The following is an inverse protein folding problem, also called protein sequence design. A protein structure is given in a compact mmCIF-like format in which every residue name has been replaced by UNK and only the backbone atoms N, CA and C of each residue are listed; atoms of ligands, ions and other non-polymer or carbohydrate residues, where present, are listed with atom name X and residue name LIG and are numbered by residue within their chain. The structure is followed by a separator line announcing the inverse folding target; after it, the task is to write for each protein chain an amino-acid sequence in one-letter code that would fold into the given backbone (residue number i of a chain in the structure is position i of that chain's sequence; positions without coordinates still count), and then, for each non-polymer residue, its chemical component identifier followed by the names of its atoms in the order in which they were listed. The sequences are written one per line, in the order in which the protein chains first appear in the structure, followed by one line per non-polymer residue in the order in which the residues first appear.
data_IF_698235222413
#
_entry.id   IF_698235222413
#
_cell.length_a   1.000
_cell.length_b   1.000
_cell.length_c   1.000
_cell.angle_alpha   90.00
_cell.angle_beta   90.00
_cell.angle_gamma   90.00
#
_symmetry.space_group_name_H-M   'P 1'
#
loop_
_entity.id
_entity.type
_entity.pdbx_description
1 polymer ?
#
# COMPACT_ATOMS: atom_id res chain seq x y z
N UNK A 1 24.92 12.21 13.03
CA UNK A 1 23.66 13.14 13.37
C UNK A 1 23.49 13.57 12.31
N UNK A 2 22.97 13.42 11.51
CA UNK A 2 22.18 13.75 9.93
C UNK A 2 21.59 14.88 10.45
N UNK A 3 21.40 15.41 9.38
CA UNK A 3 20.78 16.72 8.58
C UNK A 3 18.87 15.85 8.51
N UNK A 4 19.16 14.99 8.11
CA UNK A 4 17.95 14.33 7.48
C UNK A 4 17.01 13.54 8.56
N UNK A 5 17.67 13.71 9.84
CA UNK A 5 17.21 12.48 11.03
C UNK A 5 16.12 13.58 11.49
N UNK A 6 16.51 14.72 11.83
CA UNK A 6 15.99 16.25 12.17
C UNK A 6 14.73 16.46 11.23
N UNK A 7 14.70 16.67 10.12
CA UNK A 7 14.04 17.21 9.18
C UNK A 7 12.93 15.64 8.84
N UNK A 8 13.15 14.63 8.88
CA UNK A 8 12.09 13.22 8.34
C UNK A 8 12.17 12.23 9.92
N UNK A 9 12.59 12.33 10.79
CA UNK A 9 11.89 11.63 11.95
C UNK A 9 10.36 11.73 12.49
N UNK A 10 10.01 12.86 12.29
CA UNK A 10 7.99 13.34 12.49
C UNK A 10 7.51 12.94 11.66
N UNK A 11 7.96 12.15 10.28
CA UNK A 11 7.30 11.01 9.50
C UNK A 11 7.54 9.89 9.35
N UNK A 12 8.05 9.12 10.61
CA UNK A 12 8.06 7.92 10.37
C UNK A 12 7.21 7.12 10.86
N UNK A 13 6.20 6.61 10.03
CA UNK A 13 5.18 5.65 10.26
C UNK A 13 5.34 4.31 10.28
N UNK A 14 5.01 3.64 12.04
CA UNK A 14 5.44 2.33 12.52
C UNK A 14 4.72 1.15 11.46
N UNK A 15 5.02 0.53 11.34
CA UNK A 15 4.17 -1.15 10.95
C UNK A 15 3.66 -0.51 9.72
N UNK A 16 4.35 0.68 8.60
CA UNK A 16 3.36 1.01 7.39
C UNK A 16 3.38 -0.68 6.79
N UNK A 17 4.06 -1.41 6.67
CA UNK A 17 4.20 -2.54 5.62
C UNK A 17 2.94 -3.00 5.82
N UNK A 18 2.83 -3.25 7.33
CA UNK A 18 1.86 -4.04 7.92
C UNK A 18 0.25 -3.40 7.28
N UNK A 19 0.31 -1.94 7.66
CA UNK A 19 -0.77 -1.41 7.57
C UNK A 19 -0.92 -1.68 6.42
N UNK A 20 -0.31 -1.35 4.97
CA UNK A 20 -0.59 -1.90 3.34
C UNK A 20 -1.11 -3.32 3.44
N UNK A 21 -0.18 -4.24 3.69
CA UNK A 21 -0.97 -5.33 3.27
C UNK A 21 -2.33 -5.68 3.94
N UNK A 22 -2.50 -5.32 5.17
CA UNK A 22 -4.02 -5.17 5.53
C UNK A 22 -4.97 -4.38 4.62
N UNK A 23 -4.40 -3.43 4.12
CA UNK A 23 -5.34 -2.63 3.05
C UNK A 23 -5.60 -3.32 1.62
N UNK A 24 -4.56 -4.13 1.38
CA UNK A 24 -4.77 -4.97 0.26
C UNK A 24 -5.45 -6.47 0.50
N UNK A 25 -5.55 -6.32 2.05
CA UNK A 25 -6.90 -7.60 2.57
C UNK A 25 -8.04 -7.42 2.34
N UNK A 26 -8.15 -6.23 2.46
CA UNK A 26 -9.30 -5.39 2.28
C UNK A 26 -9.80 -5.49 0.81
N UNK A 27 -8.72 -4.78 -0.14
CA UNK A 27 -9.29 -4.77 -1.68
C UNK A 27 -9.37 -6.47 -2.18
N UNK A 28 -8.70 -7.17 -1.42
CA UNK A 28 -8.94 -8.48 -1.89
C UNK A 28 -10.63 -9.11 -1.23
N UNK A 29 -10.74 -9.06 -0.77
CA UNK A 29 -12.42 -9.28 0.39
C UNK A 29 -13.22 -8.36 -0.47
N UNK A 30 -13.10 -7.30 -1.07
CA UNK A 30 -14.07 -6.86 -1.47
C UNK A 30 -14.02 -6.34 -3.26
N UNK A 31 -13.16 -7.09 -3.71
CA UNK A 31 -13.03 -6.80 -5.33
C UNK A 31 -12.94 -8.44 -5.69
N UNK A 32 -11.91 -9.20 -5.14
CA UNK A 32 -12.31 -10.61 -5.58
C UNK A 32 -13.29 -11.85 -4.88
N UNK A 33 -13.65 -11.30 -3.79
CA UNK A 33 -14.23 -11.91 -3.00
C UNK A 33 -15.94 -11.61 -3.33
N UNK A 34 -16.02 -10.58 -2.96
CA UNK A 34 -17.63 -9.80 -2.81
C UNK A 34 -18.10 -9.43 -4.27
N UNK A 35 -17.29 -9.60 -5.43
CA UNK A 35 -17.21 -9.61 -6.81
C UNK A 35 -17.69 -7.99 -6.98
N UNK A 36 -16.92 -7.11 -6.56
CA UNK A 36 -17.47 -5.37 -6.61
C UNK A 36 -16.82 -4.77 -7.66
N UNK A 37 -16.75 -5.52 -8.90
CA UNK A 37 -15.92 -4.71 -9.88
C UNK A 37 -16.27 -3.75 -10.38
N UNK A 38 -17.51 -3.67 -10.34
CA UNK A 38 -17.71 -1.66 -10.47
C UNK A 38 -17.36 -1.20 -9.84
N UNK A 39 -16.72 -1.13 -8.48
CA UNK A 39 -16.22 -0.34 -7.44
C UNK A 39 -14.42 -0.65 -8.06
N UNK A 40 -13.74 -1.72 -8.46
CA UNK A 40 -12.51 -1.58 -8.82
C UNK A 40 -11.81 -0.60 -9.53
N UNK A 41 -12.85 -0.19 -10.82
CA UNK A 41 -12.38 0.53 -11.82
C UNK A 41 -12.90 2.02 -11.31
N UNK A 42 -13.30 2.54 -9.94
CA UNK A 42 -12.96 3.73 -9.93
C UNK A 42 -12.05 3.69 -8.73
N UNK A 43 -11.32 2.75 -8.49
CA UNK A 43 -10.27 2.59 -7.72
C UNK A 43 -8.89 2.54 -8.77
N UNK A 44 -9.02 2.53 -9.72
CA UNK A 44 -7.58 2.18 -10.51
C UNK A 44 -7.22 3.24 -10.26
N UNK A 45 -6.08 3.56 -11.08
CA UNK A 45 -5.20 4.50 -11.42
C UNK A 45 -5.46 4.93 -12.41
N UNK A 46 -6.20 6.02 -12.90
CA UNK A 46 -6.29 6.65 -14.40
C UNK A 46 -6.18 8.20 -14.34
N UNK A 47 -4.53 7.85 -15.18
CA UNK A 47 -4.16 9.87 -14.70
C UNK A 47 -4.89 10.68 -15.51
N UNK A 48 -5.89 10.00 -16.97
CA UNK A 48 -6.55 11.27 -17.72
C UNK A 48 -7.67 11.44 -16.30
N UNK A 49 -8.39 10.39 -15.98
CA UNK A 49 -9.54 11.53 -14.98
C UNK A 49 -9.09 11.97 -14.00
N UNK A 50 -7.70 11.74 -13.21
CA UNK A 50 -7.09 12.41 -12.05
C UNK A 50 -6.74 13.99 -12.60
N UNK A 51 -6.55 14.07 -14.34
CA UNK A 51 -6.41 15.86 -14.56
C UNK A 51 -7.17 16.15 -14.74
N UNK A 52 -8.34 15.27 -15.85
CA UNK A 52 -9.60 15.86 -15.87
C UNK A 52 -10.84 16.66 -14.90
N UNK A 53 -10.97 15.69 -14.43
CA UNK A 53 -11.93 15.54 -13.52
C UNK A 53 -11.31 15.48 -12.22
N UNK A 54 -10.81 16.17 -11.80
CA UNK A 54 -10.15 15.73 -10.43
C UNK A 54 -10.83 14.84 -9.29
N UNK A 55 -10.40 13.59 -10.08
CA UNK A 55 -10.06 12.25 -9.20
C UNK A 55 -9.04 11.44 -8.16
N UNK A 56 -8.73 12.80 -6.78
CA UNK A 56 -7.92 13.06 -6.38
C UNK A 56 -7.01 11.41 -5.56
N UNK A 57 -8.89 10.72 -5.21
CA UNK A 57 -8.93 9.81 -4.49
C UNK A 57 -8.05 8.60 -5.25
N UNK A 58 -8.38 8.49 -6.54
CA UNK A 58 -7.36 7.82 -7.42
C UNK A 58 -5.91 7.84 -6.99
N UNK A 59 -4.88 8.66 -6.44
CA UNK A 59 -3.80 8.52 -6.04
C UNK A 59 -3.61 7.63 -4.89
N UNK A 60 -4.38 7.24 -4.34
CA UNK A 60 -4.50 6.68 -3.36
C UNK A 60 -5.21 5.32 -3.21
N UNK A 61 -6.13 5.20 -3.75
CA UNK A 61 -7.07 3.70 -3.96
C UNK A 61 -6.75 3.11 -4.77
N UNK A 62 -5.96 3.00 -5.32
CA UNK A 62 -5.30 2.19 -6.12
C UNK A 62 -3.98 0.97 -5.03
N UNK A 63 -3.88 1.78 -4.40
CA UNK A 63 -3.30 1.15 -3.06
C UNK A 63 -4.38 -0.06 -2.61
N UNK A 64 -5.27 -0.23 -2.47
CA UNK A 64 -6.13 -1.32 -2.31
C UNK A 64 -6.11 -2.32 -3.29
N UNK A 65 -5.92 -2.08 -4.74
CA UNK A 65 -6.20 -3.20 -5.60
C UNK A 65 -5.33 -4.45 -5.16
N UNK A 66 -5.58 -5.54 -4.76
CA UNK A 66 -4.66 -6.40 -4.71
C UNK A 66 -4.09 -6.83 -5.59
N UNK A 67 -2.55 -7.10 -5.59
CA UNK A 67 -1.53 -7.81 -6.58
C UNK A 67 -2.26 -9.15 -7.18
N UNK A 68 -2.04 -8.59 -8.46
CA UNK A 68 -2.13 -10.15 -9.59
C UNK A 68 -1.52 -11.87 -8.78
N UNK A 69 -2.33 -12.88 -9.20
CA UNK A 69 -2.10 -14.07 -8.51
C UNK A 69 -2.59 -14.76 -7.17
N UNK A 70 -3.80 -13.89 -6.83
CA UNK A 70 -4.67 -14.73 -5.65
C UNK A 70 -4.28 -14.63 -4.22
N UNK A 71 -5.32 -15.25 -3.10
CA UNK A 71 -4.70 -15.33 -2.53
C UNK A 71 -3.31 -15.95 -1.45
N UNK A 72 -3.26 -17.06 -2.15
CA UNK A 72 -2.23 -17.98 -1.94
C UNK A 72 -0.78 -17.46 -2.17
N UNK A 73 -1.02 -17.12 -3.65
CA UNK A 73 0.45 -15.96 -4.08
C UNK A 73 1.06 -14.89 -3.35
N UNK A 74 0.03 -13.89 -3.28
CA UNK A 74 -0.12 -12.58 -1.69
C UNK A 74 0.31 -12.74 -0.48
N UNK A 75 -0.08 -14.35 0.11
CA UNK A 75 0.61 -14.96 1.07
C UNK A 75 1.74 -14.70 1.36
N UNK A 76 2.47 -15.73 0.46
CA UNK A 76 3.65 -16.27 0.03
C UNK A 76 4.74 -14.86 0.23
N UNK A 77 4.20 -14.29 -0.89
CA UNK A 77 4.87 -13.17 -1.37
C UNK A 77 4.90 -11.83 0.01
N UNK A 78 3.81 -12.16 0.52
CA UNK A 78 4.03 -10.93 2.25
C UNK A 78 5.36 -11.52 3.20
N UNK A 79 4.58 -13.26 3.33
CA UNK A 79 5.80 -13.16 4.72
C UNK A 79 7.01 -13.41 3.96
N UNK A 80 7.38 -14.04 2.81
CA UNK A 80 8.61 -14.20 2.57
C UNK A 80 9.43 -12.85 2.08
N UNK A 81 8.49 -11.79 1.47
CA UNK A 81 9.56 -10.87 0.95
C UNK A 81 8.91 -9.41 1.45
N UNK A 82 7.25 -9.18 1.66
CA UNK A 82 7.03 -8.08 1.97
C UNK A 82 7.42 -7.48 3.37
N UNK A 83 7.03 -8.44 4.33
CA UNK A 83 6.99 -8.29 5.76
C UNK A 83 8.71 -8.21 5.66
N UNK A 84 9.50 -9.08 5.92
CA UNK A 84 11.26 -8.50 6.28
C UNK A 84 12.05 -7.91 5.63
N UNK A 85 11.48 -7.30 4.19
CA UNK A 85 11.78 -6.43 3.47
C UNK A 85 11.22 -4.79 4.13
N UNK A 86 10.33 -5.00 4.86
CA UNK A 86 9.18 -3.84 5.29
C UNK A 86 9.46 -3.35 6.51
N UNK A 87 10.23 -4.39 7.64
CA UNK A 87 10.75 -4.60 8.69
C UNK A 87 11.73 -3.75 8.62
N UNK A 88 12.65 -4.34 7.23
CA UNK A 88 14.21 -3.69 7.11
C UNK A 88 14.10 -1.94 6.85
N UNK A 89 13.57 -2.03 6.10
CA UNK A 89 13.41 -0.70 5.87
C UNK A 89 12.49 0.34 7.68
N UNK A 90 11.40 -0.18 7.90
CA UNK A 90 11.08 0.12 8.64
C UNK A 90 12.26 0.30 9.75
N UNK A 91 13.12 -0.32 10.10
CA UNK A 91 14.29 -0.36 11.37
C UNK A 91 15.11 1.00 10.90
N UNK A 92 15.66 -0.06 9.50
CA UNK A 92 17.08 1.45 9.05
C UNK A 92 16.18 2.90 9.13
N UNK A 93 14.65 3.28 8.44
CA UNK A 93 14.37 4.48 8.27
C UNK A 93 14.15 5.21 10.04
N UNK A 94 13.15 3.73 10.94
CA UNK A 94 12.71 4.13 12.51
C UNK A 94 14.30 4.29 12.92
N UNK A 95 15.05 3.80 12.84
CA UNK A 95 16.18 4.13 13.51
C UNK A 95 17.13 5.70 13.13
N UNK A 96 16.64 6.28 11.99
CA UNK A 96 16.79 8.01 11.77
C UNK A 96 16.17 8.60 12.63
N UNK A 97 16.16 8.08 13.79
CA UNK A 97 16.04 8.82 15.09
C UNK A 97 17.13 9.17 15.77
#
# INVERSE_FOLDING_TARGET
MDQLEKRFGRFAIPDLTVKFLFLQAIGYVLFEMLKLDGMRTYCEMNPYMILHHFQIWRLVTWLMIPTDGGLFLFIITAVFFYLPIGRQLEQTWGEFR
#
